data_IF_414924854579
#
_entry.id   IF_414924854579
#
_cell.length_a   1.000
_cell.length_b   1.000
_cell.length_c   1.000
_cell.angle_alpha   90.00
_cell.angle_beta   90.00
_cell.angle_gamma   90.00
#
_symmetry.space_group_name_H-M   'P 1'
#
loop_
_entity.id
_entity.type
_entity.pdbx_description
1 polymer ?
#
# COMPACT_ATOMS: atom_id res chain seq x y z
N UNK A 1 -40.46 60.02 -8.85
CA UNK A 1 -38.44 58.79 -8.99
C UNK A 1 -39.44 58.39 -7.29
N UNK A 2 -39.67 57.01 -7.60
CA UNK A 2 -40.12 55.97 -6.50
C UNK A 2 -39.22 55.38 -5.88
N UNK A 3 -38.39 55.83 -4.94
CA UNK A 3 -37.33 54.76 -4.35
C UNK A 3 -38.27 53.59 -3.43
N UNK A 4 -37.44 52.65 -3.61
CA UNK A 4 -38.56 51.63 -3.09
C UNK A 4 -37.41 51.01 -1.93
N UNK A 5 -38.06 51.37 -0.74
CA UNK A 5 -37.54 50.79 0.71
C UNK A 5 -37.34 49.41 1.04
N UNK A 6 -36.30 49.01 0.76
CA UNK A 6 -36.44 47.58 1.11
C UNK A 6 -36.36 47.86 2.79
N UNK A 7 -37.38 46.41 3.13
CA UNK A 7 -37.29 46.10 4.12
C UNK A 7 -36.71 45.19 5.09
N UNK A 8 -36.33 45.69 6.19
CA UNK A 8 -34.98 44.75 6.96
C UNK A 8 -35.31 43.52 7.29
N UNK A 9 -36.78 43.44 7.19
CA UNK A 9 -36.25 41.68 7.54
C UNK A 9 -36.50 40.74 6.23
N UNK A 10 -36.55 41.77 5.07
CA UNK A 10 -36.34 40.87 3.30
C UNK A 10 -34.23 40.84 3.50
N UNK A 11 -33.80 42.06 4.06
CA UNK A 11 -32.51 41.70 4.16
C UNK A 11 -31.35 40.78 5.13
N UNK A 12 -32.47 40.43 6.43
CA UNK A 12 -31.99 39.46 7.50
C UNK A 12 -32.56 37.90 6.79
N UNK A 13 -33.54 37.86 5.88
CA UNK A 13 -33.77 37.16 5.41
C UNK A 13 -32.79 36.16 4.30
N UNK A 14 -32.32 37.00 3.73
CA UNK A 14 -31.67 36.82 2.83
C UNK A 14 -29.87 36.85 2.98
N UNK A 15 -29.50 37.12 4.11
CA UNK A 15 -28.64 36.69 4.74
C UNK A 15 -28.45 35.41 5.20
N UNK A 16 -29.69 35.01 5.98
CA UNK A 16 -29.29 33.78 6.33
C UNK A 16 -29.77 32.59 5.47
N UNK A 17 -30.07 33.00 4.19
CA UNK A 17 -30.00 32.31 3.30
C UNK A 17 -28.87 32.14 2.83
N UNK A 18 -27.98 33.11 2.77
CA UNK A 18 -26.87 32.84 2.14
C UNK A 18 -25.45 32.30 3.00
N UNK A 19 -26.07 32.69 4.59
CA UNK A 19 -25.17 31.48 5.21
C UNK A 19 -25.84 30.03 5.25
N UNK A 20 -26.67 29.77 5.08
CA UNK A 20 -26.69 28.77 4.93
C UNK A 20 -26.59 27.83 3.52
N UNK A 21 -26.61 28.52 2.47
CA UNK A 21 -26.19 27.71 1.52
C UNK A 21 -24.08 27.22 1.44
N UNK A 22 -23.77 28.53 1.91
CA UNK A 22 -22.21 28.49 2.14
C UNK A 22 -21.91 27.41 3.27
N UNK A 23 -22.52 26.87 4.43
CA UNK A 23 -22.32 25.91 5.08
C UNK A 23 -23.36 24.39 4.26
N UNK A 24 -23.58 24.49 3.41
CA UNK A 24 -24.18 23.45 2.64
C UNK A 24 -22.65 22.58 2.06
N UNK A 25 -22.04 23.72 1.41
CA UNK A 25 -20.43 23.21 0.80
C UNK A 25 -19.62 23.30 0.85
N UNK A 26 -19.44 22.80 2.82
CA UNK A 26 -18.42 22.14 3.19
C UNK A 26 -18.91 20.62 3.00
N UNK A 27 -18.78 19.57 2.35
CA UNK A 27 -18.22 18.69 2.46
C UNK A 27 -17.74 18.28 2.89
N UNK A 28 -16.94 18.62 3.89
CA UNK A 28 -15.68 17.76 4.14
C UNK A 28 -15.93 16.61 3.71
N UNK A 29 -14.62 16.11 2.98
CA UNK A 29 -14.64 14.95 2.59
C UNK A 29 -14.15 13.94 3.77
N UNK A 30 -14.69 13.15 4.47
CA UNK A 30 -14.81 12.41 5.35
C UNK A 30 -13.65 11.38 4.95
N UNK A 31 -12.37 11.15 6.22
CA UNK A 31 -10.90 10.53 5.81
C UNK A 31 -11.93 9.06 5.14
N UNK A 32 -11.27 8.73 4.00
CA UNK A 32 -12.13 7.69 3.30
C UNK A 32 -11.11 6.65 4.11
N UNK A 33 -11.50 5.71 4.45
CA UNK A 33 -11.51 4.25 5.29
C UNK A 33 -11.16 3.73 4.12
N UNK A 34 -9.84 2.68 4.14
CA UNK A 34 -9.41 1.63 3.41
C UNK A 34 -11.06 0.75 3.12
N UNK A 35 -11.55 0.09 2.04
CA UNK A 35 -12.55 -0.86 1.74
C UNK A 35 -12.19 -2.14 2.83
N UNK A 36 -13.43 -2.75 3.10
CA UNK A 36 -12.90 -4.04 3.83
C UNK A 36 -12.36 -5.62 3.40
N UNK A 37 -12.50 -5.28 1.62
CA UNK A 37 -12.31 -6.34 0.63
C UNK A 37 -10.90 -6.47 0.22
N UNK A 38 -10.29 -4.62 0.38
CA UNK A 38 -9.13 -4.88 0.56
C UNK A 38 -8.27 -4.75 2.25
N UNK A 39 -8.97 -4.42 3.04
CA UNK A 39 -8.66 -4.36 4.63
C UNK A 39 -8.26 -5.81 4.86
N UNK A 40 -9.17 -6.46 5.00
CA UNK A 40 -9.42 -7.90 5.04
C UNK A 40 -8.07 -9.12 4.66
N UNK A 41 -7.65 -9.11 3.54
CA UNK A 41 -6.39 -9.38 2.95
C UNK A 41 -5.36 -9.05 3.31
N UNK A 42 -5.34 -7.86 3.61
CA UNK A 42 -3.68 -6.98 4.47
C UNK A 42 -3.35 -7.45 5.53
N UNK A 43 -4.97 -7.66 6.33
CA UNK A 43 -4.36 -8.17 7.67
C UNK A 43 -4.24 -9.49 7.91
N UNK A 44 -5.38 -10.63 7.20
CA UNK A 44 -4.64 -12.34 7.06
C UNK A 44 -3.25 -12.24 6.31
N UNK A 45 -2.83 -11.48 5.57
CA UNK A 45 -1.62 -11.75 5.09
C UNK A 45 -0.48 -11.36 5.75
N UNK A 46 -0.71 -10.43 6.59
CA UNK A 46 0.35 -10.19 7.88
C UNK A 46 0.55 -10.86 8.93
N UNK A 47 -0.90 -11.85 8.93
CA UNK A 47 -1.11 -12.83 10.05
C UNK A 47 -0.12 -14.12 9.73
N UNK A 48 -0.42 -14.23 8.65
CA UNK A 48 -0.08 -15.05 7.84
C UNK A 48 1.98 -15.03 8.01
N UNK A 49 2.40 -14.26 7.46
CA UNK A 49 3.49 -13.64 6.83
C UNK A 49 4.27 -13.54 8.42
N UNK A 50 3.53 -12.63 9.73
CA UNK A 50 4.22 -13.36 10.97
C UNK A 50 4.82 -14.68 11.67
N UNK A 51 3.67 -15.24 10.51
CA UNK A 51 3.53 -16.93 11.11
C UNK A 51 4.67 -17.54 10.17
N UNK A 52 5.34 -17.09 9.41
CA UNK A 52 5.80 -17.65 8.40
C UNK A 52 5.81 -18.31 7.26
N UNK A 53 4.36 -18.32 7.09
CA UNK A 53 3.81 -18.83 5.72
C UNK A 53 3.68 -17.86 4.69
N UNK A 54 4.60 -17.82 4.23
CA UNK A 54 5.20 -16.73 3.23
C UNK A 54 4.73 -16.84 1.72
N UNK A 55 4.30 -17.97 1.29
CA UNK A 55 3.68 -18.11 0.53
C UNK A 55 2.19 -17.83 0.52
N UNK A 56 1.22 -18.40 1.18
CA UNK A 56 -0.25 -17.79 1.85
C UNK A 56 0.14 -16.13 1.83
N UNK A 57 0.68 -15.59 2.56
CA UNK A 57 1.00 -13.98 2.94
C UNK A 57 0.59 -13.68 1.62
N UNK A 58 1.63 -14.37 0.70
CA UNK A 58 1.67 -13.33 -0.74
C UNK A 58 0.40 -13.82 -1.66
N UNK A 59 -0.16 -15.13 -1.64
CA UNK A 59 -1.37 -14.62 -2.07
C UNK A 59 -2.79 -13.85 -1.50
N UNK A 60 -2.73 -13.74 -0.14
CA UNK A 60 -3.59 -12.67 0.43
C UNK A 60 -3.03 -11.34 0.34
N UNK A 61 -2.00 -10.81 0.03
CA UNK A 61 -1.65 -9.66 -0.09
C UNK A 61 -1.58 -9.51 -1.74
N UNK A 62 -1.78 -10.39 -2.78
CA UNK A 62 -2.49 -10.02 -4.72
C UNK A 62 -3.93 -10.15 -4.46
N UNK A 63 -4.16 -11.29 -3.46
CA UNK A 63 -6.00 -10.77 -2.93
C UNK A 63 -5.98 -8.77 -3.17
N UNK A 64 -5.49 -8.28 -1.62
CA UNK A 64 -5.39 -7.34 -1.89
C UNK A 64 -5.64 -6.37 -3.06
N UNK A 65 -4.39 -6.63 -3.83
CA UNK A 65 -3.76 -6.08 -4.72
C UNK A 65 -4.69 -5.96 -6.23
N UNK A 66 -5.72 -6.95 -6.28
CA UNK A 66 -6.93 -6.96 -7.25
C UNK A 66 -7.85 -6.21 -6.92
N UNK A 67 -7.84 -5.53 -5.77
CA UNK A 67 -8.93 -4.73 -5.17
C UNK A 67 -7.92 -3.05 -5.55
N UNK A 68 -7.31 -2.85 -5.06
CA UNK A 68 -6.41 -2.11 -5.22
C UNK A 68 -4.80 -1.96 -5.75
N UNK A 69 -5.04 -2.09 -7.17
CA UNK A 69 -3.55 -2.23 -7.69
C UNK A 69 -2.22 -1.88 -6.71
N UNK A 70 -2.31 -0.19 -6.40
CA UNK A 70 -1.41 0.50 -5.88
C UNK A 70 -1.37 0.28 -4.48
N UNK A 71 -2.38 -0.41 -3.32
CA UNK A 71 -2.09 -0.21 -2.18
C UNK A 71 -0.89 -0.17 -2.00
N UNK A 72 -0.13 0.87 -0.96
CA UNK A 72 1.03 0.75 -0.53
C UNK A 72 1.38 -0.74 0.97
N UNK A 73 0.62 -0.93 1.24
CA UNK A 73 0.38 -1.67 2.11
C UNK A 73 0.99 -2.98 1.99
N UNK A 74 0.08 -3.55 1.02
CA UNK A 74 0.08 -4.74 0.09
C UNK A 74 1.98 -4.93 -0.34
N UNK A 75 1.92 -3.81 -1.45
CA UNK A 75 3.30 -3.43 -1.78
C UNK A 75 3.83 -3.46 -0.95
N UNK A 76 4.50 -2.62 0.27
CA UNK A 76 5.05 -2.76 0.94
C UNK A 76 5.68 -4.44 1.76
N UNK A 77 4.34 -4.74 2.24
CA UNK A 77 4.68 -6.50 2.67
C UNK A 77 4.91 -7.65 1.83
N UNK A 78 5.03 -7.29 0.01
CA UNK A 78 5.09 -8.33 -0.56
C UNK A 78 6.90 -7.73 -0.61
N UNK A 79 7.24 -6.89 -0.67
CA UNK A 79 8.76 -6.45 -0.58
C UNK A 79 9.41 -6.79 0.80
N UNK A 80 9.24 -7.13 1.53
CA UNK A 80 9.56 -7.34 2.95
C UNK A 80 9.98 -9.23 3.02
N UNK A 81 8.79 -9.62 2.22
CA UNK A 81 8.77 -11.19 1.58
C UNK A 81 9.74 -11.72 0.41
N UNK A 82 9.97 -10.44 -0.26
CA UNK A 82 11.02 -11.02 -1.28
C UNK A 82 12.62 -10.72 -0.99
N UNK A 83 12.53 -9.28 -0.07
CA UNK A 83 13.97 -9.25 0.48
C UNK A 83 14.66 -10.46 1.81
N UNK A 84 13.19 -11.41 2.28
CA UNK A 84 13.56 -12.33 3.37
C UNK A 84 14.27 -13.03 2.23
N UNK A 85 13.14 -14.11 0.79
CA UNK A 85 14.06 -14.56 -0.10
C UNK A 85 15.03 -13.95 -0.45
N UNK A 86 15.71 -13.12 -0.22
CA UNK A 86 16.69 -12.57 -1.00
C UNK A 86 16.86 -11.89 -2.60
N UNK A 87 15.76 -11.90 -3.19
CA UNK A 87 14.88 -11.61 -4.02
C UNK A 87 14.91 -9.91 -4.39
N UNK A 88 16.39 -9.34 -3.91
CA UNK A 88 16.17 -7.88 -3.74
C UNK A 88 15.95 -6.90 -4.59
N UNK A 89 15.97 -7.08 -5.80
CA UNK A 89 15.43 -6.60 -6.90
C UNK A 89 14.14 -6.67 -6.95
N UNK A 90 13.67 -7.43 -6.98
CA UNK A 90 11.81 -7.60 -6.92
C UNK A 90 11.64 -6.92 -5.90
N UNK A 91 12.19 -7.14 -5.06
CA UNK A 91 11.57 -5.99 -3.45
C UNK A 91 11.78 -4.94 -3.55
N UNK A 92 12.94 -4.54 -4.17
CA UNK A 92 12.79 -2.46 -4.94
C UNK A 92 11.84 -2.47 -5.44
N UNK A 93 11.62 -3.28 -6.69
CA UNK A 93 10.49 -2.81 -7.76
C UNK A 93 8.73 -2.49 -6.89
N UNK A 94 8.23 -3.74 -5.91
CA UNK A 94 7.69 -3.18 -5.18
C UNK A 94 7.50 -2.10 -4.33
N UNK A 95 8.33 -2.08 -3.71
CA UNK A 95 8.65 -0.27 -2.82
C UNK A 95 8.69 1.08 -3.80
N UNK A 96 9.33 0.54 -4.97
CA UNK A 96 9.15 1.76 -5.94
C UNK A 96 7.96 2.23 -5.88
N UNK A 97 6.81 0.46 -6.90
CA UNK A 97 5.48 0.98 -7.11
C UNK A 97 4.85 1.96 -5.37
N UNK A 98 4.78 1.20 -4.50
CA UNK A 98 4.35 1.83 -3.16
C UNK A 98 4.32 3.33 -2.97
N UNK A 99 5.86 3.52 -3.49
CA UNK A 99 6.50 5.20 -3.04
C UNK A 99 5.29 6.12 -3.85
N UNK A 100 5.03 5.35 -5.13
CA UNK A 100 4.39 6.31 -6.13
C UNK A 100 3.18 6.77 -5.29
N UNK A 101 2.45 5.92 -4.70
CA UNK A 101 1.07 6.24 -4.34
C UNK A 101 0.92 6.11 -2.90
N UNK A 102 1.51 5.82 -2.22
CA UNK A 102 1.95 5.72 -0.49
C UNK A 102 1.64 7.31 0.54
N UNK A 103 1.63 8.68 -0.35
CA UNK A 103 1.20 9.61 -0.15
C UNK A 103 -0.27 9.70 0.29
N UNK A 104 -1.12 8.66 -0.84
CA UNK A 104 -2.83 8.99 -0.64
C UNK A 104 -3.45 7.95 0.20
N UNK A 105 -2.52 7.37 1.30
CA UNK A 105 -3.23 6.23 2.08
C UNK A 105 -2.83 7.04 3.53
N UNK A 106 -3.51 7.79 4.29
CA UNK A 106 -3.79 8.13 5.45
C UNK A 106 -3.73 7.34 7.00
N UNK A 107 -4.15 5.50 6.24
CA UNK A 107 -4.65 4.69 7.28
C UNK A 107 -3.00 4.26 8.36
N UNK A 108 -4.03 4.32 9.69
CA UNK A 108 -2.05 3.83 10.41
C UNK A 108 -2.50 2.33 10.89
N UNK A 109 -0.78 1.98 11.08
CA UNK A 109 -0.17 0.72 10.99
C UNK A 109 0.07 0.21 12.29
N UNK A 110 0.48 -0.95 12.15
CA UNK A 110 1.22 -1.88 13.26
C UNK A 110 2.31 -2.47 12.35
N UNK A 111 3.47 -2.09 13.12
CA UNK A 111 4.51 -2.87 12.68
C UNK A 111 5.34 -4.28 13.28
N UNK A 112 5.64 -5.14 13.02
CA UNK A 112 6.49 -6.06 14.02
C UNK A 112 7.80 -6.39 13.65
N UNK A 113 8.89 -6.45 14.22
CA UNK A 113 10.14 -6.69 14.28
C UNK A 113 9.87 -8.70 14.49
N UNK A 114 10.53 -9.15 13.35
CA UNK A 114 10.90 -10.94 13.59
C UNK A 114 12.14 -11.27 13.68
N UNK A 115 12.35 -12.17 14.41
CA UNK A 115 13.83 -12.47 14.65
C UNK A 115 14.51 -12.98 13.06
N UNK A 116 15.64 -12.54 12.78
CA UNK A 116 16.46 -12.35 11.56
C UNK A 116 16.41 -10.88 10.95
N UNK A 117 16.09 -9.66 11.90
CA UNK A 117 15.63 -8.08 11.43
C UNK A 117 14.68 -7.28 10.84
N UNK A 118 13.74 -8.19 10.60
CA UNK A 118 12.81 -8.10 9.45
C UNK A 118 11.71 -6.81 10.23
N UNK A 119 12.50 -5.88 10.27
CA UNK A 119 11.18 -4.57 10.78
C UNK A 119 10.45 -4.10 9.60
N UNK A 120 10.27 -4.36 8.59
CA UNK A 120 9.87 -4.12 7.61
C UNK A 120 8.31 -4.38 7.06
N UNK A 121 7.36 -5.46 7.85
CA UNK A 121 6.28 -5.67 7.41
C UNK A 121 5.33 -4.35 8.39
N UNK A 122 3.74 -4.16 8.01
CA UNK A 122 3.05 -3.29 8.26
C UNK A 122 1.46 -3.77 8.32
N UNK A 123 0.86 -3.93 9.47
CA UNK A 123 -0.71 -4.32 9.43
C UNK A 123 -1.35 -3.12 9.49
N UNK A 124 -2.15 -2.83 8.34
CA UNK A 124 -2.97 -1.56 8.51
C UNK A 124 -3.90 -1.76 9.97
N UNK A 125 -4.25 -0.90 10.37
CA UNK A 125 -5.40 -0.21 11.41
C UNK A 125 -6.55 0.52 10.82
N UNK A 126 -7.84 0.53 11.40
CA UNK A 126 -9.28 1.32 10.94
C UNK A 126 -8.96 1.93 11.83
N UNK A 127 -7.69 2.96 11.88
CA UNK A 127 -7.17 4.44 12.26
C UNK A 127 -6.96 5.62 11.27
N UNK A 128 -7.85 6.21 10.86
CA UNK A 128 -7.12 7.35 9.93
C UNK A 128 -6.15 8.53 10.37
N UNK A 129 -5.26 8.67 9.98
CA UNK A 129 -4.23 10.08 10.05
C UNK A 129 -4.42 11.01 9.46
N UNK A 130 -3.85 12.16 9.93
CA UNK A 130 -4.08 13.78 9.46
C UNK A 130 -2.54 13.84 7.77
N UNK A 131 -1.84 12.41 7.83
CA UNK A 131 -0.20 12.89 7.40
C UNK A 131 -0.48 10.82 6.65
N UNK A 132 0.42 10.87 5.65
CA UNK A 132 0.70 8.86 5.52
C UNK A 132 2.02 8.80 6.33
N UNK A 133 1.43 7.68 7.16
CA UNK A 133 2.55 7.20 7.80
C UNK A 133 3.15 5.93 7.10
N UNK A 134 2.68 5.32 6.16
CA UNK A 134 3.57 4.23 5.59
C UNK A 134 4.22 4.78 4.31
N UNK A 135 4.06 5.82 4.11
CA UNK A 135 5.01 6.79 2.90
C UNK A 135 6.01 6.52 3.54
N UNK A 136 6.61 7.15 4.79
CA UNK A 136 8.05 6.94 5.70
C UNK A 136 8.13 5.88 5.75
N UNK A 137 7.50 4.70 6.24
CA UNK A 137 8.12 2.80 6.30
C UNK A 137 8.77 2.78 4.63
N UNK A 138 7.94 2.91 3.85
CA UNK A 138 8.59 2.93 2.23
C UNK A 138 9.78 3.37 2.21
N UNK A 139 10.01 4.31 2.59
CA UNK A 139 11.22 5.09 2.47
C UNK A 139 12.02 4.77 2.75
N UNK A 140 11.92 4.15 4.62
CA UNK A 140 12.87 3.69 5.50
C UNK A 140 12.97 2.10 4.79
N UNK A 141 12.57 1.75 4.15
CA UNK A 141 12.46 0.07 3.58
C UNK A 141 13.39 0.50 2.58
N UNK A 142 12.91 0.96 1.38
CA UNK A 142 14.01 1.07 0.24
C UNK A 142 15.32 1.88 1.01
N UNK A 143 15.73 2.31 1.55
CA UNK A 143 16.55 3.04 2.25
C UNK A 143 17.71 1.81 2.71
N UNK A 144 16.78 0.97 3.86
CA UNK A 144 17.58 -0.67 4.63
C UNK A 144 17.92 -1.45 2.74
N UNK A 145 16.70 -1.59 2.18
CA UNK A 145 17.24 -2.17 1.25
C UNK A 145 18.33 -1.77 0.05
N UNK A 146 18.53 -0.64 0.08
CA UNK A 146 19.82 -0.23 -1.20
C UNK A 146 20.75 -0.68 -0.37
N UNK A 147 20.95 -0.04 0.97
CA UNK A 147 22.48 -0.85 1.84
C UNK A 147 22.41 -2.69 1.51
N UNK A 148 21.50 -3.04 1.98
CA UNK A 148 21.73 -4.23 1.37
C UNK A 148 22.04 -4.73 0.18
N UNK A 149 21.74 -4.12 -0.82
CA UNK A 149 22.10 -4.53 -2.13
C UNK A 149 23.43 -4.03 -2.79
N UNK A 150 24.01 -2.46 -1.89
CA UNK A 150 25.35 -2.35 -2.16
C UNK A 150 25.98 -3.33 -1.48
N UNK A 151 26.12 -4.00 -0.82
CA UNK A 151 26.49 -4.81 0.52
C UNK A 151 26.65 -6.25 0.10
N UNK A 152 25.41 -6.30 -1.13
CA UNK A 152 25.96 -7.22 -1.28
C UNK A 152 25.48 -7.96 -2.72
N UNK A 153 26.83 -7.59 -3.43
CA UNK A 153 27.11 -7.30 -5.19
C UNK A 153 27.37 -8.87 -5.87
N UNK A 154 26.07 -8.41 -6.57
CA UNK A 154 25.56 -9.83 -7.52
C UNK A 154 26.68 -10.11 -8.16
N UNK A 155 26.35 -11.56 -7.88
CA UNK A 155 27.12 -12.49 -8.73
C UNK A 155 26.88 -12.48 -9.98
N UNK A 156 27.90 -12.32 -10.96
CA UNK A 156 27.49 -12.46 -12.63
C UNK A 156 26.67 -13.40 -12.77
N UNK A 157 25.65 -13.26 -13.28
CA UNK A 157 24.94 -14.42 -14.24
C UNK A 157 25.32 -15.00 -15.11
N UNK A 158 25.67 -16.16 -15.14
CA UNK A 158 26.31 -16.93 -16.59
C UNK A 158 25.78 -16.81 -17.61
N UNK A 159 26.57 -16.12 -18.25
CA UNK A 159 26.35 -15.66 -20.09
C UNK A 159 26.11 -17.01 -20.77
N UNK A 160 26.69 -18.03 -20.04
CA UNK A 160 26.27 -19.37 -20.74
C UNK A 160 24.75 -19.77 -20.45
N UNK A 161 23.90 -19.85 -20.96
CA UNK A 161 22.28 -20.62 -20.61
C UNK A 161 22.57 -21.82 -20.66
N UNK A 162 22.46 -22.72 -18.80
CA UNK A 162 22.90 -23.99 -18.72
C UNK A 162 22.14 -24.97 -19.90
N UNK A 163 22.77 -25.98 -19.98
CA UNK A 163 22.50 -26.92 -21.27
C UNK A 163 21.11 -27.34 -20.67
N UNK A 164 20.51 -27.34 -21.98
CA UNK A 164 19.34 -28.13 -22.29
C UNK A 164 19.03 -29.16 -21.65
N UNK A 165 18.24 -29.69 -20.95
CA UNK A 165 17.72 -30.86 -19.89
C UNK A 165 17.41 -31.82 -21.02
N UNK A 166 17.95 -32.69 -21.35
CA UNK A 166 17.45 -33.66 -22.40
C UNK A 166 16.36 -33.97 -21.80
N UNK A 167 14.85 -33.62 -22.82
CA UNK A 167 13.56 -34.01 -22.64
C UNK A 167 13.36 -35.65 -22.60
N UNK A 168 13.39 -36.37 -21.89
CA UNK A 168 13.14 -37.86 -20.98
C UNK A 168 11.90 -38.46 -22.23
N UNK A 169 12.37 -39.01 -23.72
CA UNK A 169 12.03 -39.62 -24.85
C UNK A 169 10.14 -40.44 -24.01
N UNK A 170 9.36 -39.73 -24.37
CA UNK A 170 7.64 -40.91 -24.11
C UNK A 170 7.67 -41.92 -24.68
N UNK A 171 7.99 -43.02 -23.74
CA UNK A 171 7.27 -44.26 -24.08
C UNK A 171 6.05 -43.84 -24.97
N UNK A 172 5.70 -44.18 -26.15
CA UNK A 172 4.40 -44.82 -26.35
C UNK A 172 4.07 -46.06 -26.19
N UNK A 173 2.93 -46.03 -24.95
CA UNK A 173 2.39 -46.64 -25.05
C UNK A 173 1.59 -48.09 -25.87
N UNK A 174 2.15 -48.98 -25.89
CA UNK A 174 1.23 -50.00 -26.73
C UNK A 174 -0.18 -50.31 -26.18
#
# INVERSE_FOLDING_TARGET
>A
MMVRTVKWSTILALSVLAVFLVITSLALAQPRMMPEDVFTPLTKGYDLMRDGKYEAAEAEFKTALSKDRYNPFALNNLAAIKAQQGKLKDAMAYLTDAQTHAKDYLDKYQEVCFTGGLCTGVKPVKVIGTESTIAKVVAENMGKLKAKMAATPEKPVPSTPPPMEKVPAQKKGK
#
